data_IF_705841834980
#
_entry.id   IF_705841834980
#
_cell.length_a   1.000
_cell.length_b   1.000
_cell.length_c   1.000
_cell.angle_alpha   90.00
_cell.angle_beta   90.00
_cell.angle_gamma   90.00
#
_symmetry.space_group_name_H-M   'P 1'
#
loop_
_entity.id
_entity.type
_entity.pdbx_description
1 polymer ?
#
# COMPACT_ATOMS: atom_id res chain seq x y z
N UNK A 1 8.80 -9.51 7.17
CA UNK A 1 8.28 -8.52 7.68
C UNK A 1 6.86 -7.77 6.74
N UNK A 2 5.74 -8.01 7.87
CA UNK A 2 4.84 -7.24 7.51
C UNK A 2 3.88 -6.01 7.89
N UNK A 3 3.78 -5.20 7.76
CA UNK A 3 3.53 -4.06 8.49
C UNK A 3 2.15 -3.81 7.78
N UNK A 4 1.19 -3.58 8.70
CA UNK A 4 0.16 -3.18 8.47
C UNK A 4 -0.52 -1.52 8.56
N UNK A 5 -1.19 -1.21 7.74
CA UNK A 5 -1.18 0.48 6.89
C UNK A 5 -3.00 0.33 7.24
N UNK A 6 -3.18 0.48 8.59
CA UNK A 6 -4.85 0.92 9.03
C UNK A 6 -5.05 2.25 8.13
N UNK A 7 -6.27 1.99 7.40
CA UNK A 7 -6.68 2.87 6.00
C UNK A 7 -8.24 3.54 6.58
N UNK A 8 -8.81 2.84 7.79
CA UNK A 8 -10.08 3.22 8.65
C UNK A 8 -11.10 1.98 8.25
N UNK A 9 -11.17 2.14 6.99
CA UNK A 9 -12.57 1.38 6.50
C UNK A 9 -11.73 -0.33 5.45
N UNK A 10 -10.80 0.23 4.98
CA UNK A 10 -10.00 -0.56 4.42
C UNK A 10 -8.39 -0.65 4.59
N UNK A 11 -7.55 -1.99 4.71
CA UNK A 11 -6.16 -2.40 5.58
C UNK A 11 -5.16 -2.08 4.31
N UNK A 12 -4.35 -1.99 4.08
CA UNK A 12 -2.84 -1.81 3.21
C UNK A 12 -1.76 -3.00 3.88
N UNK A 13 -0.44 -3.19 2.81
CA UNK A 13 0.32 -4.12 3.87
C UNK A 13 1.24 -3.95 3.23
N UNK A 14 2.64 -3.39 3.99
CA UNK A 14 3.79 -3.17 3.28
C UNK A 14 4.38 -4.92 3.76
N UNK A 15 5.13 -5.29 2.87
CA UNK A 15 5.36 -6.47 3.43
C UNK A 15 6.97 -6.57 2.29
N UNK A 16 8.09 -7.07 3.04
CA UNK A 16 9.21 -6.98 3.09
C UNK A 16 9.88 -8.38 3.23
N UNK A 17 10.10 -9.04 2.28
CA UNK A 17 11.07 -10.60 1.97
C UNK A 17 11.76 -10.66 1.13
N UNK A 18 13.01 -11.28 1.56
CA UNK A 18 14.50 -11.10 0.96
C UNK A 18 14.72 -10.24 0.07
N UNK A 19 15.01 -8.69 1.07
CA UNK A 19 15.29 -7.53 0.34
C UNK A 19 14.32 -7.16 -0.49
N UNK A 20 13.29 -7.33 -1.04
CA UNK A 20 12.03 -6.79 -1.81
C UNK A 20 11.22 -6.20 -1.02
N UNK A 21 10.27 -4.93 -1.57
CA UNK A 21 9.31 -4.72 -0.70
C UNK A 21 8.15 -4.37 -2.12
N UNK A 22 6.79 -4.94 -1.48
CA UNK A 22 5.54 -4.74 -2.32
C UNK A 22 5.08 -3.95 -1.26
N UNK A 23 3.93 -3.32 -1.69
CA UNK A 23 2.57 -3.36 -1.35
C UNK A 23 1.34 -3.91 -1.77
N UNK A 24 0.63 -4.78 -0.62
CA UNK A 24 -0.37 -5.19 -0.78
C UNK A 24 -1.51 -4.28 -0.62
N UNK A 25 -2.73 -3.88 -1.87
CA UNK A 25 -3.84 -3.02 -1.48
C UNK A 25 -3.23 -1.43 -1.48
N UNK A 26 -4.26 -0.88 -1.99
CA UNK A 26 -3.63 0.71 -2.31
C UNK A 26 -4.92 1.55 -1.23
N UNK A 27 -5.80 0.61 -1.07
CA UNK A 27 -7.02 1.30 -0.49
C UNK A 27 -8.49 2.11 -1.25
N UNK A 28 -8.72 3.02 -0.65
CA UNK A 28 -9.77 3.92 -1.38
C UNK A 28 -9.42 5.09 -2.39
N UNK A 29 -10.07 5.73 -3.20
CA UNK A 29 -9.35 6.79 -3.84
C UNK A 29 -8.54 7.96 -2.72
N UNK A 30 -7.57 8.38 -2.95
CA UNK A 30 -6.89 9.39 -2.04
C UNK A 30 -5.95 9.06 -1.01
N UNK A 31 -6.18 7.63 -0.63
CA UNK A 31 -5.04 7.16 0.15
C UNK A 31 -3.79 6.92 0.07
N UNK A 32 -3.64 7.39 -1.33
CA UNK A 32 -1.50 7.25 -1.21
C UNK A 32 -1.22 8.15 -0.67
N UNK A 33 -1.42 9.13 -0.06
CA UNK A 33 -0.64 9.97 0.69
C UNK A 33 -0.87 9.41 1.78
N UNK A 34 -2.19 8.82 3.06
CA UNK A 34 -2.00 8.73 3.92
C UNK A 34 -0.67 7.27 3.78
N UNK A 35 -0.93 6.24 2.87
CA UNK A 35 0.11 5.09 2.98
C UNK A 35 1.64 5.85 2.85
N UNK A 36 1.72 6.61 2.08
CA UNK A 36 3.32 6.83 2.33
C UNK A 36 3.98 7.35 3.56
N UNK A 37 3.11 8.25 4.06
CA UNK A 37 3.39 9.13 4.97
C UNK A 37 3.41 8.10 6.42
N UNK A 38 2.74 6.93 6.33
CA UNK A 38 2.74 6.13 7.39
C UNK A 38 4.34 5.51 6.88
N UNK A 39 4.38 4.86 5.77
CA UNK A 39 5.56 3.87 5.47
C UNK A 39 6.69 4.95 5.58
N UNK A 40 6.83 6.12 5.67
CA UNK A 40 7.75 7.20 5.94
C UNK A 40 8.23 6.81 7.28
N UNK A 41 6.99 7.40 8.10
CA UNK A 41 6.93 7.05 10.08
C UNK A 41 7.11 5.87 10.31
N UNK A 42 7.29 4.55 9.63
CA UNK A 42 7.94 3.57 9.32
C UNK A 42 9.45 3.00 9.41
N UNK A 43 9.98 4.28 9.45
CA UNK A 43 11.38 4.54 8.82
C UNK A 43 12.07 3.93 7.88
N UNK A 44 10.61 3.44 6.98
CA UNK A 44 10.90 2.69 5.26
C UNK A 44 10.59 3.93 4.48
N UNK A 45 11.38 3.91 3.20
CA UNK A 45 11.25 4.29 2.05
C UNK A 45 10.41 3.70 1.04
N UNK A 46 9.21 4.83 0.96
CA UNK A 46 8.03 4.08 -0.08
C UNK A 46 8.80 3.61 -1.64
N UNK A 47 9.72 4.78 -2.05
CA UNK A 47 10.58 4.41 -3.34
C UNK A 47 11.16 3.03 -3.54
N UNK A 48 11.49 2.70 -2.16
CA UNK A 48 11.79 1.04 -2.51
C UNK A 48 10.80 -0.06 -3.28
N UNK A 49 9.61 0.51 -3.02
CA UNK A 49 8.00 -0.36 -3.65
C UNK A 49 7.87 -0.55 -5.07
N UNK A 50 8.49 -1.75 -5.49
CA UNK A 50 8.79 -2.09 -7.00
C UNK A 50 7.33 -2.55 -7.51
N UNK A 51 6.63 -2.87 -6.47
CA UNK A 51 4.93 -3.76 -6.78
C UNK A 51 4.02 -3.53 -6.10
N UNK A 52 2.92 -3.16 -6.57
CA UNK A 52 1.56 -3.27 -6.07
C UNK A 52 0.93 -4.19 -6.39
N UNK A 53 0.13 -5.02 -5.32
CA UNK A 53 -0.30 -6.21 -5.59
C UNK A 53 -1.97 -5.79 -5.16
N UNK A 54 -2.91 -6.17 -6.20
CA UNK A 54 -4.30 -6.25 -5.82
C UNK A 54 -4.73 -7.11 -5.14
N UNK A 55 -5.39 -7.06 -3.89
CA UNK A 55 -6.38 -9.14 -3.54
C UNK A 55 -7.44 -8.97 -4.44
N UNK A 56 -8.25 -7.85 -4.84
CA UNK A 56 -9.61 -7.99 -5.63
C UNK A 56 -9.69 -6.50 -6.71
N UNK A 57 -10.27 -6.52 -6.99
CA UNK A 57 -10.86 -5.07 -7.81
C UNK A 57 -12.56 -4.80 -7.48
N UNK A 58 -12.44 -4.05 -6.69
CA UNK A 58 -13.91 -3.33 -6.51
C UNK A 58 -14.57 -2.65 -7.94
N UNK A 59 -15.39 -3.63 -7.94
CA UNK A 59 -16.33 -2.55 -9.72
C UNK A 59 -16.23 -0.91 -9.35
N UNK A 60 -15.01 -0.39 -9.64
CA UNK A 60 -14.69 0.96 -9.96
C UNK A 60 -13.04 0.67 -10.10
N UNK A 61 -12.42 0.82 -11.02
CA UNK A 61 -11.09 0.74 -10.94
C UNK A 61 -11.08 2.47 -10.79
N UNK A 62 -10.27 2.73 -10.01
CA UNK A 62 -9.74 3.86 -10.36
C UNK A 62 -8.72 4.46 -10.66
N UNK A 63 -8.21 3.73 -11.25
CA UNK A 63 -7.05 4.33 -12.87
C UNK A 63 -7.41 3.88 -14.04
N UNK A 64 -8.78 3.90 -13.81
CA UNK A 64 -9.67 4.33 -15.28
C UNK A 64 -10.52 5.52 -15.53
N UNK A 65 -9.78 6.55 -14.59
CA UNK A 65 -11.08 7.77 -15.28
C UNK A 65 -9.49 9.10 -16.07
#
# INVERSE_FOLDING_TARGET
MILELNLRFVKSFLVETRGNQFLVDSGVVGSGRKIISMIEKSGKNPSSIKTVAYTHSHGADPLSA
#
